data_IF_757936986867
#
_entry.id   IF_757936986867
#
_cell.length_a   1.000
_cell.length_b   1.000
_cell.length_c   1.000
_cell.angle_alpha   90.00
_cell.angle_beta   90.00
_cell.angle_gamma   90.00
#
_symmetry.space_group_name_H-M   'P 1'
#
loop_
_entity.id
_entity.type
_entity.pdbx_description
1 polymer ?
#
# COMPACT_ATOMS: atom_id res chain seq x y z
N UNK A 1 -11.15 1.77 -9.45
CA UNK A 1 -10.47 3.01 -8.65
C UNK A 1 -10.80 2.84 -7.38
N UNK A 2 -12.19 2.98 -7.05
CA UNK A 2 -12.80 3.21 -5.57
C UNK A 2 -12.19 2.29 -4.60
N UNK A 3 -11.70 0.94 -5.03
CA UNK A 3 -11.55 0.55 -3.56
C UNK A 3 -9.88 0.42 -3.22
N UNK A 4 -8.76 0.65 -3.97
CA UNK A 4 -7.52 1.19 -4.53
C UNK A 4 -7.70 2.25 -3.79
N UNK A 5 -8.21 3.60 -4.04
CA UNK A 5 -8.12 4.56 -3.47
C UNK A 5 -8.74 4.48 -1.51
N UNK A 6 -9.77 3.84 -1.39
CA UNK A 6 -10.02 3.64 0.18
C UNK A 6 -9.32 2.76 1.11
N UNK A 7 -7.97 2.01 0.66
CA UNK A 7 -7.18 1.38 1.17
C UNK A 7 -6.08 2.22 1.39
N UNK A 8 -5.76 3.11 0.09
CA UNK A 8 -4.46 4.63 -0.12
C UNK A 8 -4.94 5.63 0.68
N UNK A 9 -6.24 5.99 1.25
CA UNK A 9 -6.53 6.65 2.65
C UNK A 9 -6.59 6.37 3.25
N UNK A 10 -6.94 4.93 3.78
CA UNK A 10 -6.79 4.62 5.10
C UNK A 10 -4.86 4.42 5.44
N UNK A 11 -4.40 3.72 4.67
CA UNK A 11 -2.64 3.60 5.16
C UNK A 11 -1.89 4.71 4.93
N UNK A 12 -2.74 6.16 4.73
CA UNK A 12 -2.01 7.61 4.36
C UNK A 12 -0.84 7.66 3.95
N UNK A 13 -1.24 6.71 2.34
CA UNK A 13 -0.10 6.13 1.71
C UNK A 13 -0.63 6.40 0.00
N UNK A 14 -0.46 7.04 -1.16
CA UNK A 14 -1.14 6.79 -2.16
C UNK A 14 -0.23 6.59 -2.95
N UNK A 15 -0.56 5.93 -4.38
CA UNK A 15 0.05 5.61 -5.29
C UNK A 15 0.49 6.77 -6.57
N UNK A 16 0.83 6.58 -7.24
CA UNK A 16 0.87 7.13 -8.61
C UNK A 16 0.40 6.53 -9.31
N UNK A 17 -0.37 6.57 -10.16
CA UNK A 17 -1.45 6.38 -11.15
C UNK A 17 -1.63 6.69 -12.87
N UNK A 18 -1.52 6.38 -14.19
CA UNK A 18 -1.87 6.51 -14.98
C UNK A 18 -2.73 5.51 -15.57
N UNK A 19 -3.92 5.84 -16.39
CA UNK A 19 -4.47 5.08 -16.87
C UNK A 19 -4.72 5.54 -18.42
N UNK A 20 -4.48 4.86 -19.43
CA UNK A 20 -4.58 4.94 -20.54
C UNK A 20 -5.20 3.70 -21.69
N UNK A 21 -6.16 4.19 -22.67
CA UNK A 21 -6.83 3.29 -23.56
C UNK A 21 -7.05 1.91 -22.49
N UNK A 22 -6.77 1.48 -21.62
CA UNK A 22 -7.60 0.04 -20.80
C UNK A 22 -6.27 -0.19 -19.84
N UNK A 23 -4.96 0.76 -20.29
CA UNK A 23 -3.83 -0.29 -19.44
C UNK A 23 -3.50 0.87 -18.15
N UNK A 24 -3.72 0.02 -17.39
CA UNK A 24 -3.63 1.14 -15.11
C UNK A 24 -1.63 0.42 -15.34
N UNK A 25 -1.06 1.59 -15.44
CA UNK A 25 -0.05 1.62 -14.82
C UNK A 25 0.21 2.40 -13.14
N UNK A 26 0.71 1.76 -11.98
CA UNK A 26 0.72 2.16 -11.03
C UNK A 26 2.21 1.66 -10.40
N UNK A 27 2.78 3.36 -9.86
CA UNK A 27 3.88 3.56 -9.43
C UNK A 27 4.44 3.58 -7.75
N UNK A 28 4.84 2.83 -6.90
CA UNK A 28 4.76 3.09 -5.47
C UNK A 28 5.93 3.53 -4.96
N UNK A 29 5.84 4.76 -4.34
CA UNK A 29 7.27 5.28 -3.71
C UNK A 29 6.65 5.79 -1.77
N UNK A 30 7.74 6.10 -1.20
CA UNK A 30 7.63 6.69 -0.03
C UNK A 30 7.83 8.05 -0.05
N UNK A 31 7.20 9.04 -0.19
CA UNK A 31 7.88 10.17 0.23
C UNK A 31 8.89 11.13 0.97
N UNK A 32 8.11 10.38 2.38
CA UNK A 32 8.46 11.19 3.58
C UNK A 32 10.33 10.21 3.77
N UNK A 33 10.69 9.47 2.87
CA UNK A 33 11.79 8.69 2.86
C UNK A 33 12.51 8.55 1.69
N UNK A 34 12.27 10.43 1.42
CA UNK A 34 12.91 10.71 -0.29
C UNK A 34 12.28 9.97 -1.21
N UNK A 35 11.36 9.50 -1.38
CA UNK A 35 10.66 8.70 -2.68
C UNK A 35 11.62 7.46 -2.51
N UNK A 36 11.57 6.41 -1.64
CA UNK A 36 12.27 5.24 -1.80
C UNK A 36 11.08 4.50 -1.80
N UNK A 37 11.41 3.35 -1.41
CA UNK A 37 10.66 1.84 -1.22
C UNK A 37 10.37 1.78 -0.05
N UNK A 38 9.42 1.68 0.72
CA UNK A 38 9.10 1.18 2.00
C UNK A 38 8.08 -0.16 1.96
N UNK A 39 8.40 -0.54 3.16
CA UNK A 39 7.05 -1.42 3.76
C UNK A 39 5.42 -1.12 3.67
N UNK A 40 5.04 0.17 2.94
CA UNK A 40 3.41 0.78 2.99
C UNK A 40 3.69 0.08 0.89
N UNK A 41 4.83 0.61 0.51
CA UNK A 41 4.98 0.15 -0.95
C UNK A 41 4.89 -1.14 -1.02
N UNK A 42 4.98 -2.04 -0.48
CA UNK A 42 4.61 -3.43 -0.36
C UNK A 42 3.50 -3.56 -0.14
N UNK A 43 3.25 -3.19 1.30
CA UNK A 43 1.54 -4.04 1.39
C UNK A 43 0.68 -3.27 0.27
N UNK A 44 0.55 -1.78 -0.15
CA UNK A 44 -0.03 -1.54 -1.16
C UNK A 44 -0.26 -2.44 -2.22
N UNK A 45 0.70 -2.42 -2.76
CA UNK A 45 0.94 -3.10 -3.98
C UNK A 45 0.06 -4.60 -3.70
N UNK A 46 0.22 -5.41 -2.68
CA UNK A 46 -0.29 -6.91 -2.66
C UNK A 46 -1.54 -6.44 -2.38
N UNK A 47 -2.06 -5.49 -1.83
CA UNK A 47 -3.63 -5.37 -1.90
C UNK A 47 -4.31 -5.17 -3.17
N UNK A 48 -3.81 -4.13 -3.90
CA UNK A 48 -3.78 -3.78 -5.54
C UNK A 48 -3.84 -5.11 -6.48
N UNK A 49 -2.80 -6.13 -5.95
CA UNK A 49 -3.10 -7.25 -7.20
C UNK A 49 -4.24 -8.05 -6.44
N UNK A 50 -4.41 -7.98 -5.41
CA UNK A 50 -5.60 -8.69 -3.93
C UNK A 50 -6.99 -8.17 -5.45
N UNK A 51 -6.82 -6.85 -5.41
CA UNK A 51 -8.27 -6.39 -6.21
C UNK A 51 -8.57 -6.37 -7.57
N UNK A 52 -7.55 -6.25 -8.40
CA UNK A 52 -7.37 -6.57 -9.88
C UNK A 52 -7.43 -8.56 -10.09
N UNK A 53 -7.04 -9.34 -9.30
CA UNK A 53 -6.87 -10.53 -9.70
C UNK A 53 -8.12 -11.17 -8.79
N UNK A 54 -8.82 -10.44 -7.57
CA UNK A 54 -9.77 -11.30 -7.53
C UNK A 54 -9.71 -12.69 -6.67
N UNK A 55 -8.25 -12.56 -6.00
CA UNK A 55 -7.47 -13.46 -4.90
C UNK A 55 -8.29 -12.91 -3.51
N UNK A 56 -8.55 -14.36 -3.13
CA UNK A 56 -8.90 -13.70 -1.78
C UNK A 56 -7.72 -14.47 -0.84
N UNK A 57 -7.47 -12.85 -0.38
CA UNK A 57 -5.64 -13.15 0.67
C UNK A 57 -6.45 -13.99 2.15
N UNK A 58 -6.01 -15.15 2.34
CA UNK A 58 -6.55 -15.91 2.83
C UNK A 58 -5.82 -15.85 4.12
N UNK A 59 -5.22 -14.80 4.37
CA UNK A 59 -4.14 -14.42 5.57
C UNK A 59 -3.32 -13.84 5.57
N UNK A 60 -3.20 -11.99 5.47
CA UNK A 60 -2.12 -11.34 6.20
C UNK A 60 -1.96 -11.18 6.99
N UNK A 61 -1.34 -11.86 8.04
CA UNK A 61 -0.46 -12.24 9.44
C UNK A 61 0.51 -10.61 9.00
N UNK A 62 0.27 -9.46 9.23
CA UNK A 62 1.29 -8.78 9.87
C UNK A 62 0.90 -8.85 11.03
N UNK A 63 1.82 -9.46 11.66
CA UNK A 63 1.88 -9.62 13.69
C UNK A 63 2.33 -7.82 13.68
N UNK A 64 1.41 -7.52 14.05
CA UNK A 64 1.75 -5.99 14.69
C UNK A 64 1.36 -4.61 14.01
N UNK A 65 0.93 -4.48 12.76
CA UNK A 65 0.25 -3.17 11.97
C UNK A 65 -0.80 -2.86 12.86
N UNK A 66 -0.91 -2.17 13.92
CA UNK A 66 -1.87 -1.39 14.38
C UNK A 66 -1.63 -0.17 14.23
N UNK A 67 -2.51 0.66 13.13
CA UNK A 67 -2.77 2.21 12.78
C UNK A 67 -2.63 3.00 13.87
N UNK A 68 -2.48 2.88 15.14
CA UNK A 68 -2.69 3.84 16.19
C UNK A 68 -1.13 3.36 16.66
N UNK A 69 -0.02 4.54 16.52
CA UNK A 69 1.15 4.91 16.38
C UNK A 69 1.97 3.63 17.25
N UNK A 70 3.00 3.64 16.13
CA UNK A 70 4.62 2.68 17.21
C UNK A 70 4.99 4.23 17.05
N UNK A 71 5.98 4.82 18.67
CA UNK A 71 6.99 5.51 19.06
C UNK A 71 8.09 4.69 18.50
N UNK A 72 9.09 5.51 18.32
CA UNK A 72 10.65 4.59 17.95
C UNK A 72 11.50 4.39 18.74
N UNK A 73 10.92 4.00 19.59
CA UNK A 73 12.03 4.05 20.88
C UNK A 73 12.67 2.71 20.94
N UNK A 74 12.06 1.65 20.37
CA UNK A 74 12.67 -0.10 20.60
C UNK A 74 13.15 -0.82 18.89
N UNK A 75 13.92 -0.16 18.24
CA UNK A 75 14.86 -1.13 17.98
C UNK A 75 16.47 -0.59 18.21
N UNK A 76 16.67 -1.31 19.24
CA UNK A 76 18.58 -1.91 19.56
C UNK A 76 19.29 -1.86 18.11
#
# INVERSE_FOLDING_TARGET
MCRIGTVADEMDHHPEWTLREGELEIRLSTHDIGNRISLKDYVLASWVETVLHGKEISTLVVDGWNAKGIQLEELN
#
